data_IF_581459682161
#
_entry.id   IF_581459682161
#
_cell.length_a   1.000
_cell.length_b   1.000
_cell.length_c   1.000
_cell.angle_alpha   90.00
_cell.angle_beta   90.00
_cell.angle_gamma   90.00
#
_symmetry.space_group_name_H-M   'P 1'
#
loop_
_entity.id
_entity.type
_entity.pdbx_description
1 polymer ?
#
# COMPACT_ATOMS: atom_id res chain seq x y z
N UNK A 1 18.83 -4.80 -2.47
CA UNK A 1 18.13 -3.31 -2.30
C UNK A 1 19.11 -2.43 -1.96
N UNK A 2 18.93 -1.07 -2.09
CA UNK A 2 19.78 -0.14 -1.85
C UNK A 2 19.35 0.71 -0.69
N UNK A 3 18.49 0.27 -0.16
CA UNK A 3 17.55 0.94 1.23
C UNK A 3 18.50 -0.05 2.58
N UNK A 4 19.21 -0.20 2.52
CA UNK A 4 20.10 -1.16 3.86
C UNK A 4 20.75 0.02 4.69
N UNK A 5 21.36 1.12 4.12
CA UNK A 5 21.83 1.99 4.97
C UNK A 5 21.35 2.79 5.45
N UNK A 6 21.26 3.16 6.53
CA UNK A 6 20.36 3.80 7.66
C UNK A 6 21.47 5.16 7.91
N UNK A 7 22.43 5.36 7.62
CA UNK A 7 23.19 6.95 7.74
C UNK A 7 22.72 7.55 6.45
N UNK A 8 21.73 7.04 5.54
CA UNK A 8 20.90 8.04 4.84
C UNK A 8 19.31 8.24 4.96
N UNK A 9 19.03 9.27 4.98
CA UNK A 9 17.33 9.27 5.28
C UNK A 9 16.61 8.54 4.08
N UNK A 10 15.81 7.92 4.44
CA UNK A 10 14.44 6.89 3.97
C UNK A 10 13.48 7.18 3.66
N UNK A 11 12.86 8.04 3.17
CA UNK A 11 10.93 7.98 2.92
C UNK A 11 10.58 6.88 2.19
N UNK A 12 11.04 5.53 1.48
CA UNK A 12 10.30 4.60 1.31
C UNK A 12 10.33 3.61 1.70
N UNK A 13 9.16 2.65 2.13
CA UNK A 13 8.62 1.64 3.25
C UNK A 13 9.67 0.11 2.43
N UNK A 14 9.88 0.23 1.26
CA UNK A 14 10.76 -0.84 0.63
C UNK A 14 12.58 -1.10 1.29
N UNK A 15 12.72 -1.82 2.34
CA UNK A 15 14.16 -2.19 2.83
C UNK A 15 14.92 -3.42 1.96
N UNK A 16 14.22 -4.33 2.54
CA UNK A 16 14.98 -5.80 1.99
C UNK A 16 15.23 -6.43 0.86
N UNK A 17 13.94 -5.88 -0.17
CA UNK A 17 13.85 -6.55 -1.28
C UNK A 17 13.01 -7.66 -1.39
N UNK A 18 12.60 -8.64 -0.67
CA UNK A 18 12.30 -9.63 -0.81
C UNK A 18 10.99 -9.68 -1.34
N UNK A 19 10.00 -8.65 -1.53
CA UNK A 19 8.96 -8.57 -2.30
C UNK A 19 9.03 -9.44 -3.91
N UNK A 20 10.22 -8.98 -4.40
CA UNK A 20 9.65 -9.47 -5.90
C UNK A 20 10.78 -11.19 -5.92
N UNK A 21 11.11 -11.57 -4.69
CA UNK A 21 11.96 -12.97 -4.15
C UNK A 21 10.58 -13.90 -3.60
N UNK A 22 10.05 -13.34 -2.80
CA UNK A 22 8.61 -14.30 -2.16
C UNK A 22 8.27 -14.93 -3.61
N UNK A 23 7.66 -13.70 -4.10
CA UNK A 23 6.64 -13.45 -4.98
C UNK A 23 7.14 -15.04 -6.43
N UNK A 24 8.31 -14.93 -6.65
CA UNK A 24 8.74 -15.86 -7.10
C UNK A 24 9.25 -17.29 -6.80
N UNK A 25 9.68 -17.23 -5.65
CA UNK A 25 9.24 -18.42 -4.86
C UNK A 25 8.00 -19.15 -4.34
N UNK A 26 6.89 -18.11 -4.56
CA UNK A 26 5.72 -18.73 -4.69
C UNK A 26 5.12 -18.77 -5.97
N UNK A 27 5.50 -18.50 -7.06
CA UNK A 27 4.92 -18.95 -8.13
C UNK A 27 5.88 -19.76 -8.77
N UNK A 28 4.67 -20.67 -9.84
CA UNK A 28 5.13 -22.07 -10.57
C UNK A 28 5.84 -21.79 -11.78
N UNK A 29 5.87 -19.70 -12.11
CA UNK A 29 6.02 -19.72 -13.13
C UNK A 29 6.12 -18.43 -12.36
N UNK A 30 7.47 -17.64 -13.15
CA UNK A 30 7.63 -16.16 -12.40
C UNK A 30 8.85 -15.41 -14.05
N UNK A 31 8.24 -14.29 -14.49
CA UNK A 31 9.23 -13.73 -15.58
C UNK A 31 9.35 -12.19 -15.36
N UNK A 32 10.56 -11.68 -15.84
CA UNK A 32 10.56 -9.97 -15.82
C UNK A 32 10.97 -9.68 -17.56
N UNK A 33 10.32 -8.90 -17.83
CA UNK A 33 10.91 -8.24 -18.79
C UNK A 33 10.75 -6.66 -18.46
N UNK A 34 11.92 -6.27 -18.44
CA UNK A 34 12.75 -5.08 -18.83
C UNK A 34 13.12 -4.33 -20.29
N UNK A 35 12.15 -2.87 -20.45
CA UNK A 35 12.84 -2.11 -21.78
C UNK A 35 13.46 -1.08 -20.74
N UNK A 36 14.74 -0.79 -21.68
CA UNK A 36 15.54 0.13 -21.08
C UNK A 36 15.32 1.24 -22.24
N UNK A 37 15.35 2.35 -22.28
CA UNK A 37 15.15 3.26 -23.43
C UNK A 37 16.39 4.14 -23.31
N UNK A 38 17.10 4.14 -22.42
CA UNK A 38 18.23 4.53 -22.19
C UNK A 38 19.39 4.05 -22.97
N UNK A 39 19.81 2.79 -22.28
CA UNK A 39 20.71 2.18 -22.75
C UNK A 39 20.09 0.74 -23.72
N UNK A 40 19.23 1.44 -24.60
CA UNK A 40 18.43 0.80 -26.12
C UNK A 40 18.64 -0.55 -25.75
N UNK A 41 18.15 -1.58 -24.36
CA UNK A 41 18.02 -2.65 -24.37
C UNK A 41 16.73 -3.10 -24.05
N UNK A 42 16.60 -4.17 -24.24
CA UNK A 42 15.36 -5.41 -23.71
C UNK A 42 16.23 -6.50 -22.99
N UNK A 43 15.57 -6.72 -21.54
CA UNK A 43 16.23 -8.14 -21.06
C UNK A 43 14.79 -8.51 -20.18
N UNK A 44 14.96 -10.12 -20.61
CA UNK A 44 13.86 -10.76 -19.94
C UNK A 44 14.54 -12.44 -19.94
N UNK A 45 14.08 -12.25 -18.84
CA UNK A 45 14.57 -13.51 -17.86
C UNK A 45 12.60 -14.27 -17.07
N UNK A 46 12.94 -15.99 -17.18
CA UNK A 46 12.38 -16.79 -16.86
C UNK A 46 12.50 -17.85 -15.99
N UNK A 47 11.93 -17.77 -14.83
CA UNK A 47 12.02 -19.03 -13.37
C UNK A 47 10.79 -19.53 -13.46
N UNK A 48 10.94 -21.09 -13.04
CA UNK A 48 10.20 -21.89 -12.86
C UNK A 48 10.18 -23.09 -11.16
N UNK A 49 9.02 -23.42 -11.26
CA UNK A 49 9.23 -24.29 -10.39
C UNK A 49 9.67 -23.78 -8.80
N UNK A 50 8.96 -23.14 -8.83
CA UNK A 50 9.36 -22.01 -7.55
C UNK A 50 10.72 -21.53 -7.58
N UNK A 51 11.23 -20.85 -8.31
CA UNK A 51 12.40 -20.41 -8.34
C UNK A 51 13.83 -21.40 -8.75
N UNK A 52 13.53 -22.65 -8.68
CA UNK A 52 14.46 -23.77 -8.71
C UNK A 52 15.26 -23.84 -9.70
N UNK A 53 14.53 -23.59 -11.13
CA UNK A 53 14.41 -23.39 -12.29
C UNK A 53 14.71 -22.30 -12.50
N UNK A 54 15.74 -21.30 -13.70
CA UNK A 54 16.27 -20.19 -13.76
C UNK A 54 16.80 -20.34 -15.10
N UNK A 55 16.02 -19.95 -15.92
CA UNK A 55 16.32 -19.86 -17.70
C UNK A 55 17.64 -18.20 -17.68
N UNK A 56 18.65 -18.97 -18.65
CA UNK A 56 19.64 -17.90 -18.82
C UNK A 56 19.10 -16.30 -19.29
N UNK A 57 19.45 -15.40 -19.16
CA UNK A 57 18.58 -14.09 -19.27
C UNK A 57 18.98 -13.49 -20.34
N UNK A 58 18.07 -13.01 -21.70
CA UNK A 58 18.01 -12.81 -22.61
C UNK A 58 18.09 -11.19 -22.91
N UNK A 59 19.08 -10.58 -23.86
CA UNK A 59 19.21 -9.03 -24.26
C UNK A 59 19.24 -8.64 -25.47
N UNK A 60 18.19 -8.13 -25.55
CA UNK A 60 18.38 -7.83 -26.95
C UNK A 60 17.87 -6.43 -27.30
N UNK A 61 18.63 -5.81 -28.60
CA UNK A 61 18.71 -4.26 -29.05
C UNK A 61 16.80 -3.26 -28.83
N UNK A 62 16.44 -2.68 -28.24
CA UNK A 62 15.43 -1.90 -28.33
C UNK A 62 15.69 -0.54 -28.76
N UNK A 63 14.87 -0.46 -30.03
CA UNK A 63 14.78 1.25 -30.70
C UNK A 63 13.93 2.41 -30.28
N UNK A 64 13.00 1.21 -29.30
CA UNK A 64 11.75 2.74 -28.36
C UNK A 64 12.58 3.41 -27.47
N UNK A 65 12.32 4.79 -26.60
CA UNK A 65 13.21 5.48 -25.70
C UNK A 65 12.33 5.19 -24.71
N UNK A 66 11.01 4.62 -24.27
CA UNK A 66 10.71 4.47 -22.93
C UNK A 66 10.95 3.59 -22.39
N UNK A 67 11.31 3.88 -21.04
CA UNK A 67 12.21 2.57 -19.89
C UNK A 67 10.43 1.70 -19.80
N UNK A 68 10.24 0.63 -19.29
CA UNK A 68 9.55 -0.35 -18.64
C UNK A 68 9.74 -1.27 -17.77
N UNK A 69 9.00 -1.68 -16.60
CA UNK A 69 9.16 -2.60 -16.05
C UNK A 69 8.06 -4.01 -16.58
N UNK A 70 7.69 -5.02 -16.84
CA UNK A 70 6.99 -5.52 -16.77
C UNK A 70 7.13 -7.57 -15.82
N UNK A 71 6.36 -7.67 -14.58
CA UNK A 71 6.43 -8.50 -14.02
C UNK A 71 5.35 -9.30 -14.11
N UNK A 72 4.77 -10.84 -14.68
CA UNK A 72 4.35 -11.72 -14.62
C UNK A 72 4.32 -13.12 -13.84
N UNK A 73 3.84 -13.52 -13.10
CA UNK A 73 3.98 -14.70 -12.54
C UNK A 73 1.95 -15.54 -12.44
N UNK A 74 2.88 -16.53 -12.03
CA UNK A 74 1.14 -17.46 -12.00
C UNK A 74 2.11 -18.03 -10.05
N UNK A 75 0.56 -17.78 -9.63
CA UNK A 75 1.14 -18.19 -7.97
C UNK A 75 0.95 -19.83 -7.84
N UNK A 76 1.81 -20.51 -6.78
CA UNK A 76 1.59 -21.80 -6.41
C UNK A 76 0.35 -22.06 -5.70
N UNK A 77 -0.48 -21.84 -5.80
CA UNK A 77 -1.86 -21.74 -4.97
C UNK A 77 -1.77 -23.13 -4.11
N UNK A 78 -1.34 -24.46 -4.62
CA UNK A 78 -1.41 -25.29 -3.09
C UNK A 78 -0.36 -25.07 -2.19
N UNK A 79 0.40 -24.19 -2.08
CA UNK A 79 1.53 -23.59 -1.26
C UNK A 79 0.50 -22.66 -0.06
N UNK A 80 -0.56 -22.77 -0.72
CA UNK A 80 -1.43 -21.16 -0.30
C UNK A 80 -2.78 -22.63 0.44
N UNK A 81 -2.59 -23.91 0.51
CA UNK A 81 -3.87 -24.76 0.78
C UNK A 81 -5.11 -24.48 -0.36
N UNK A 82 -4.70 -23.77 -1.22
CA UNK A 82 -5.97 -23.49 -2.42
C UNK A 82 -5.39 -24.21 -3.83
N UNK A 83 -6.88 -24.30 -4.54
CA UNK A 83 -6.29 -24.73 -6.01
C UNK A 83 -6.48 -24.17 -7.13
N UNK A 84 -6.67 -22.81 -6.85
CA UNK A 84 -6.93 -21.03 -7.93
C UNK A 84 -7.46 -20.50 -6.80
N UNK A 85 -7.35 -19.33 -7.63
CA UNK A 85 -7.47 -17.55 -6.89
C UNK A 85 -9.10 -17.56 -7.13
N UNK A 86 -9.61 -17.63 -5.73
CA UNK A 86 -10.93 -17.10 -5.37
C UNK A 86 -11.38 -15.83 -5.44
N UNK A 87 -12.71 -15.49 -5.41
CA UNK A 87 -13.17 -13.86 -5.29
C UNK A 87 -12.58 -13.02 -4.01
N UNK A 88 -12.17 -13.66 -2.80
CA UNK A 88 -11.67 -13.38 -1.68
C UNK A 88 -10.50 -12.97 -2.34
N UNK A 89 -9.25 -13.49 -2.92
CA UNK A 89 -8.06 -13.24 -2.96
C UNK A 89 -7.89 -11.86 -4.30
N UNK A 90 -8.85 -12.04 -5.23
CA UNK A 90 -9.09 -10.95 -6.19
C UNK A 90 -9.45 -9.65 -5.52
N UNK A 91 -10.66 -9.92 -4.35
CA UNK A 91 -10.82 -8.46 -4.06
C UNK A 91 -9.60 -8.29 -3.14
N UNK A 92 -8.78 -8.90 -2.61
CA UNK A 92 -7.36 -8.52 -1.95
C UNK A 92 -6.83 -7.76 -2.88
N UNK A 93 -6.42 -8.16 -3.81
CA UNK A 93 -5.77 -7.70 -5.16
C UNK A 93 -6.24 -6.37 -5.50
N UNK A 94 -7.46 -6.36 -5.86
CA UNK A 94 -8.06 -5.11 -6.25
C UNK A 94 -7.94 -4.09 -5.18
N UNK A 95 -8.15 -4.26 -4.18
CA UNK A 95 -8.07 -3.20 -2.95
C UNK A 95 -6.81 -2.68 -2.63
N UNK A 96 -5.83 -3.58 -2.93
CA UNK A 96 -4.11 -3.25 -3.15
C UNK A 96 -4.04 -2.22 -4.75
N UNK A 97 -4.79 -2.41 -5.33
CA UNK A 97 -4.26 -1.59 -6.25
C UNK A 97 -5.08 -0.39 -6.29
N UNK A 98 -6.33 -0.19 -5.19
CA UNK A 98 -6.79 1.26 -4.43
C UNK A 98 -5.55 1.47 -3.62
N UNK A 99 -5.44 0.85 -2.87
CA UNK A 99 -4.29 1.50 -1.94
C UNK A 99 -3.05 2.28 -2.57
N UNK A 100 -2.56 1.58 -3.73
CA UNK A 100 -1.34 1.71 -4.28
C UNK A 100 -1.46 3.28 -5.03
N UNK A 101 -2.92 3.44 -5.35
CA UNK A 101 -3.51 4.55 -6.48
C UNK A 101 -3.16 5.50 -5.59
N UNK A 102 -4.08 5.81 -4.33
CA UNK A 102 -4.30 6.69 -2.64
C UNK A 102 -2.58 6.74 -2.07
N UNK A 103 -1.85 6.06 -2.78
CA UNK A 103 -0.51 6.54 -2.04
C UNK A 103 0.58 7.09 -2.90
N UNK A 104 0.06 6.66 -4.38
CA UNK A 104 1.32 7.62 -5.20
C UNK A 104 1.13 8.87 -5.42
N UNK A 105 2.06 9.36 -6.16
CA UNK A 105 1.52 10.99 -6.47
C UNK A 105 0.36 11.31 -7.48
N UNK A 106 -0.06 12.18 -7.54
CA UNK A 106 -1.14 12.64 -8.70
C UNK A 106 -0.50 12.70 -10.40
N UNK A 107 0.49 12.77 -10.53
CA UNK A 107 1.04 12.50 -11.56
C UNK A 107 1.34 11.08 -12.30
N UNK A 108 1.02 9.95 -11.18
CA UNK A 108 1.48 8.34 -11.54
C UNK A 108 -0.07 8.14 -11.45
N UNK A 109 0.00 7.52 -13.06
CA UNK A 109 -1.22 6.72 -13.26
C UNK A 109 -1.42 5.40 -12.87
N UNK A 110 -2.31 4.83 -12.32
CA UNK A 110 -2.64 3.47 -11.75
C UNK A 110 -4.04 2.50 -12.83
N UNK A 111 -4.01 1.74 -13.18
CA UNK A 111 -4.80 0.86 -13.79
C UNK A 111 -5.11 -0.24 -13.31
N UNK A 112 -5.94 -0.46 -13.14
CA UNK A 112 -6.53 -2.03 -13.31
C UNK A 112 -7.22 -2.70 -14.25
N UNK A 113 -6.93 -3.55 -14.85
CA UNK A 113 -7.44 -4.13 -15.86
C UNK A 113 -7.40 -3.38 -16.99
N UNK A 114 -6.70 -2.87 -17.38
CA UNK A 114 -6.65 -2.26 -18.44
C UNK A 114 -7.47 -0.48 -18.26
N UNK A 115 -8.23 -0.39 -17.37
CA UNK A 115 -9.08 0.73 -16.72
C UNK A 115 -8.30 1.68 -16.33
N UNK A 116 -8.42 3.07 -16.05
CA UNK A 116 -7.32 4.06 -15.91
C UNK A 116 -8.33 4.39 -14.01
N UNK A 117 -7.61 3.84 -12.95
CA UNK A 117 -8.00 4.57 -11.61
C UNK A 117 -8.57 6.14 -11.94
N UNK A 118 -9.56 6.45 -11.22
CA UNK A 118 -9.29 8.04 -11.13
C UNK A 118 -8.66 8.61 -9.81
N UNK A 119 -7.36 9.37 -9.77
CA UNK A 119 -7.37 9.84 -8.87
C UNK A 119 -8.37 10.64 -7.94
N UNK A 120 -8.57 9.95 -6.34
CA UNK A 120 -9.44 11.20 -5.23
C UNK A 120 -8.56 11.69 -4.10
N UNK A 121 -9.48 12.47 -3.51
CA UNK A 121 -8.80 12.92 -2.06
C UNK A 121 -9.16 11.97 -1.14
N UNK A 122 -8.27 12.21 -0.32
CA UNK A 122 -7.96 11.13 0.89
C UNK A 122 -9.50 10.43 1.67
N UNK A 123 -10.50 11.44 1.82
CA UNK A 123 -11.64 11.20 2.16
C UNK A 123 -12.68 10.47 1.10
N UNK A 124 -12.37 10.83 -0.13
CA UNK A 124 -13.46 9.81 -1.20
C UNK A 124 -13.04 8.64 -1.18
N UNK A 125 -10.97 7.97 -0.81
CA UNK A 125 -10.78 7.30 -0.61
C UNK A 125 -11.27 6.46 0.81
N UNK A 126 -11.32 6.92 1.86
CA UNK A 126 -12.19 6.58 3.47
C UNK A 126 -13.60 6.11 2.99
N UNK A 127 -14.48 6.84 2.30
CA UNK A 127 -15.84 6.24 1.70
C UNK A 127 -15.69 5.08 1.08
N UNK A 128 -14.79 4.41 0.67
CA UNK A 128 -14.78 3.38 0.38
C UNK A 128 -14.98 2.04 1.43
N UNK A 129 -14.84 2.60 2.71
CA UNK A 129 -14.60 1.68 3.87
C UNK A 129 -15.86 2.16 4.44
N UNK A 130 -16.62 3.54 4.92
CA UNK A 130 -17.75 3.63 5.34
C UNK A 130 -19.18 4.27 4.95
N UNK A 131 -20.17 4.09 5.55
CA UNK A 131 -21.41 4.53 4.70
C UNK A 131 -21.65 6.13 5.41
N UNK A 132 -20.81 6.88 6.48
CA UNK A 132 -20.65 7.88 6.96
C UNK A 132 -20.19 8.92 5.76
N UNK A 133 -21.33 10.06 5.43
CA UNK A 133 -20.90 11.05 5.11
C UNK A 133 -20.30 12.04 5.92
N UNK A 134 -20.12 11.63 7.24
CA UNK A 134 -19.65 12.79 8.51
C UNK A 134 -18.22 11.95 8.54
N UNK A 135 -17.39 13.33 7.63
CA UNK A 135 -16.03 12.96 7.92
C UNK A 135 -15.34 14.35 7.82
N UNK A 136 -14.20 13.98 8.97
CA UNK A 136 -13.25 15.53 8.97
C UNK A 136 -11.67 14.80 8.49
N UNK A 137 -10.85 15.97 7.87
CA UNK A 137 -9.89 15.50 7.15
C UNK A 137 -8.92 16.61 7.38
N UNK A 138 -7.73 16.02 7.71
CA UNK A 138 -6.65 17.06 8.03
C UNK A 138 -5.53 16.42 6.85
N UNK A 139 -5.13 17.56 6.03
CA UNK A 139 -4.01 17.21 5.30
C UNK A 139 -2.71 18.59 5.42
N UNK A 140 -1.49 17.50 5.41
CA UNK A 140 -0.50 18.40 5.21
C UNK A 140 0.47 17.59 4.31
N UNK A 141 1.91 18.50 4.26
CA UNK A 141 2.75 17.87 3.48
C UNK A 141 3.53 16.07 3.51
N UNK A 142 3.48 15.96 4.83
CA UNK A 142 3.22 14.54 5.12
C UNK A 142 2.50 13.57 5.86
N UNK A 143 1.33 14.08 5.84
CA UNK A 143 -0.11 13.85 6.73
C UNK A 143 -0.87 13.71 6.30
N UNK A 144 -1.99 13.12 5.84
CA UNK A 144 -2.99 13.08 5.53
C UNK A 144 -3.98 11.83 6.23
N UNK A 145 -5.12 12.76 6.94
CA UNK A 145 -6.02 12.15 8.10
C UNK A 145 -7.22 12.18 7.42
N UNK A 146 -7.85 11.22 7.73
CA UNK A 146 -9.30 11.43 7.62
C UNK A 146 -9.89 10.61 8.89
N UNK A 147 -11.23 10.72 9.78
CA UNK A 147 -11.86 10.18 10.36
C UNK A 147 -13.16 10.46 10.24
N UNK A 148 -14.20 8.71 10.55
CA UNK A 148 -15.72 9.18 10.49
C UNK A 148 -16.06 8.37 11.84
N UNK A 149 -17.27 8.60 11.90
CA UNK A 149 -17.71 7.61 13.30
C UNK A 149 -17.95 6.07 12.55
N UNK A 150 -17.64 5.34 13.77
CA UNK A 150 -17.84 4.14 13.71
C UNK A 150 -18.51 3.73 14.87
N UNK A 151 -19.24 2.90 14.16
CA UNK A 151 -19.90 1.77 15.62
C UNK A 151 -19.72 0.53 15.87
N UNK A 152 -18.66 -0.19 15.32
CA UNK A 152 -17.85 -1.16 15.16
C UNK A 152 -16.72 -1.43 16.92
N UNK A 153 -16.36 0.23 17.09
CA UNK A 153 -15.28 0.15 17.71
C UNK A 153 -14.47 0.62 17.07
N UNK A 154 -12.97 0.90 17.87
CA UNK A 154 -11.92 1.46 17.35
C UNK A 154 -11.74 0.67 15.95
N UNK A 155 -11.78 1.68 15.07
CA UNK A 155 -10.87 0.77 13.54
C UNK A 155 -10.13 1.40 12.86
N UNK A 156 -9.12 1.47 11.54
CA UNK A 156 -7.85 2.15 11.19
C UNK A 156 -7.63 1.78 9.73
N UNK A 157 -7.32 2.30 9.05
CA UNK A 157 -6.62 2.24 7.37
C UNK A 157 -5.69 3.21 7.95
N UNK A 158 -4.37 2.32 7.76
CA UNK A 158 -3.15 3.40 7.65
C UNK A 158 -1.73 2.57 6.95
N UNK A 159 -1.26 3.77 6.21
CA UNK A 159 -0.20 4.01 5.16
C UNK A 159 0.77 4.48 6.23
N UNK A 160 2.39 3.80 5.92
CA UNK A 160 3.29 4.39 6.15
C UNK A 160 4.46 4.20 4.62
N UNK A 161 4.88 4.95 4.52
CA UNK A 161 5.72 5.27 3.08
C UNK A 161 5.03 4.08 1.64
N UNK A 162 3.68 4.37 1.85
CA UNK A 162 3.11 3.81 0.97
C UNK A 162 3.13 2.57 1.18
N UNK A 163 3.10 1.91 2.17
CA UNK A 163 3.09 0.40 3.09
C UNK A 163 1.69 0.43 3.45
N UNK A 164 0.95 -0.16 3.87
CA UNK A 164 -0.23 -0.72 4.55
C UNK A 164 0.34 -1.36 5.89
N UNK A 165 -0.04 -0.68 6.88
CA UNK A 165 -0.05 -0.96 8.18
C UNK A 165 -1.29 -1.30 8.83
N UNK A 166 -1.59 -2.59 8.10
CA UNK A 166 -2.59 -3.50 8.82
C UNK A 166 -2.79 -3.82 10.20
N UNK A 167 -1.50 -3.79 10.85
CA UNK A 167 -1.39 -3.53 12.75
C UNK A 167 -1.11 -2.30 13.33
N UNK A 168 -1.25 -1.30 12.55
CA UNK A 168 -1.46 0.01 12.68
C UNK A 168 -0.09 0.32 13.56
N UNK A 169 0.24 0.76 14.80
CA UNK A 169 1.39 1.45 15.02
C UNK A 169 1.64 3.17 15.51
N UNK A 170 2.51 3.33 15.82
CA UNK A 170 2.42 5.56 16.56
C UNK A 170 2.56 5.48 15.82
N UNK A 171 2.10 5.74 14.50
CA UNK A 171 1.40 6.77 13.41
C UNK A 171 -0.30 7.25 13.95
N UNK A 172 -0.61 5.50 14.06
CA UNK A 172 -2.01 5.43 13.98
C UNK A 172 -2.01 6.15 15.53
N UNK A 173 -1.59 5.12 16.47
CA UNK A 173 -1.73 5.82 18.26
C UNK A 173 -1.84 6.80 18.32
N UNK A 174 -0.51 7.94 18.47
CA UNK A 174 -0.49 9.18 17.87
C UNK A 174 -1.70 10.11 17.39
N UNK A 175 -2.41 10.10 16.37
CA UNK A 175 -3.45 10.58 15.64
C UNK A 175 -4.45 10.42 16.52
N UNK A 176 -4.53 9.39 16.75
CA UNK A 176 -5.67 8.75 17.35
C UNK A 176 -6.14 9.53 19.25
N UNK A 177 -4.52 9.32 19.90
CA UNK A 177 -4.73 9.75 21.29
C UNK A 177 -4.74 11.11 20.91
N UNK A 178 -4.15 12.35 20.12
CA UNK A 178 -4.19 13.84 19.81
C UNK A 178 -5.60 13.84 19.93
N UNK A 179 -6.43 13.51 18.85
CA UNK A 179 -7.73 13.74 18.47
C UNK A 179 -8.56 13.36 19.65
N UNK A 180 -8.49 12.12 20.59
CA UNK A 180 -9.44 11.75 21.77
C UNK A 180 -9.06 12.63 22.62
N UNK A 181 -7.63 13.20 22.85
CA UNK A 181 -7.65 14.40 24.58
C UNK A 181 -8.22 15.93 23.89
N UNK A 182 -7.93 16.13 22.94
CA UNK A 182 -8.61 17.33 22.18
C UNK A 182 -10.10 17.46 22.70
N UNK A 183 -11.13 16.08 22.05
CA UNK A 183 -12.51 15.91 22.27
C UNK A 183 -12.48 16.20 24.08
N UNK A 184 -12.07 15.25 24.73
CA UNK A 184 -11.84 15.32 26.34
C UNK A 184 -11.41 16.22 27.08
N UNK A 185 -11.17 17.21 25.94
CA UNK A 185 -10.59 18.93 26.99
C UNK A 185 -11.89 19.73 26.59
N UNK A 186 -12.18 19.82 25.21
CA UNK A 186 -13.56 20.11 24.72
C UNK A 186 -15.06 19.89 25.26
N UNK A 187 -14.99 18.29 25.83
CA UNK A 187 -16.10 18.32 26.70
C UNK A 187 -16.07 18.26 28.23
N UNK A 188 -14.49 18.50 28.88
CA UNK A 188 -14.59 18.31 30.17
C UNK A 188 -15.43 19.14 30.27
N UNK A 189 -15.80 20.40 30.96
CA UNK A 189 -17.24 21.06 31.36
C UNK A 189 -18.59 20.15 31.20
N UNK A 190 -18.96 19.34 30.24
CA UNK A 190 -20.24 18.73 30.23
C UNK A 190 -20.34 17.12 30.80
N UNK A 191 -19.24 16.21 30.17
CA UNK A 191 -19.01 15.24 30.54
C UNK A 191 -17.66 14.49 30.75
N UNK A 192 -17.52 13.59 31.86
CA UNK A 192 -16.48 12.99 31.82
C UNK A 192 -15.96 11.73 30.99
N UNK A 193 -15.32 11.56 30.55
CA UNK A 193 -15.28 10.79 28.88
C UNK A 193 -13.78 10.06 29.30
N UNK A 194 -13.31 8.99 28.91
CA UNK A 194 -12.29 8.35 28.70
C UNK A 194 -11.42 8.25 27.36
N UNK A 195 -10.33 8.27 27.28
CA UNK A 195 -9.63 8.21 26.40
C UNK A 195 -9.86 6.85 24.96
N UNK A 196 -10.14 5.62 25.81
CA UNK A 196 -10.44 4.75 25.09
C UNK A 196 -12.00 4.51 24.77
N UNK A 197 -12.91 5.21 25.39
CA UNK A 197 -14.47 5.33 24.88
C UNK A 197 -14.44 6.36 23.94
N UNK A 198 -13.70 7.77 23.74
CA UNK A 198 -13.64 8.30 22.60
C UNK A 198 -13.11 7.71 21.39
N UNK A 199 -11.70 6.91 21.55
CA UNK A 199 -11.27 6.11 20.90
C UNK A 199 -12.51 4.95 19.65
N UNK A 200 -12.82 4.17 20.61
CA UNK A 200 -13.85 4.06 20.13
C UNK A 200 -14.81 3.98 18.85
N UNK A 201 -15.40 5.04 19.26
CA UNK A 201 -16.12 5.90 18.23
C UNK A 201 -15.54 6.58 16.80
N UNK A 202 -14.09 5.91 17.10
CA UNK A 202 -13.73 6.48 15.47
C UNK A 202 -13.63 4.89 14.72
N UNK A 203 -13.32 5.81 13.43
CA UNK A 203 -12.88 5.18 12.26
C UNK A 203 -11.40 6.10 11.56
N UNK A 204 -10.39 5.61 11.86
CA UNK A 204 -8.87 6.00 11.46
C UNK A 204 -8.43 6.00 10.40
N UNK A 205 -8.46 6.83 9.30
CA UNK A 205 -7.21 7.01 8.17
C UNK A 205 -6.19 7.27 8.44
N UNK A 206 -5.38 7.25 8.05
CA UNK A 206 -4.18 7.79 8.08
C UNK A 206 -3.24 6.97 6.79
N UNK A 207 -2.94 8.43 6.25
CA UNK A 207 -1.38 7.96 5.00
C UNK A 207 0.00 9.03 5.78
N UNK A 208 1.40 8.58 6.08
CA UNK A 208 1.56 9.33 6.72
C UNK A 208 3.43 9.14 6.10
N UNK A 209 4.17 10.06 5.57
CA UNK A 209 5.57 10.27 5.18
C UNK A 209 6.58 10.45 6.33
N UNK A 210 7.04 9.06 7.33
CA UNK A 210 8.05 8.95 7.95
C UNK A 210 9.24 8.60 7.32
N UNK A 211 10.27 9.63 8.12
CA UNK A 211 12.20 9.41 7.42
C UNK A 211 12.11 8.38 8.48
N UNK A 212 13.50 7.25 7.90
CA UNK A 212 14.00 6.02 8.62
C UNK A 212 12.16 5.37 9.40
N UNK A 213 11.36 4.61 8.88
CA UNK A 213 10.33 4.07 9.56
C UNK A 213 10.45 2.60 9.59
#
# INVERSE_FOLDING_TARGET
STNYDDTQERVVGGRNGYGAKLTNVYSTKFSIKIKDGENKSVYTQEWSDNMKKCRPPKIKKYAGTTSSVCVSFIPDWTRFGMTEMDDSIYKIFEKRIHDANICTSQNCKVKFQDELLPKCAFNAYAKMYTKSDEMCTFTSERWSVCIAPSEDGFEHVSFVNGICTTKGGSHVDHVSGTIANGIIEDMAKKIKLRPQQVKNAFFVFVKATLVNP
#
